data_IF_502258970496
#
_entry.id   IF_502258970496
#
_cell.length_a   1.000
_cell.length_b   1.000
_cell.length_c   1.000
_cell.angle_alpha   90.00
_cell.angle_beta   90.00
_cell.angle_gamma   90.00
#
_symmetry.space_group_name_H-M   'P 1'
#
loop_
_entity.id
_entity.type
_entity.pdbx_description
1 polymer ?
#
# COMPACT_ATOMS: atom_id res chain seq x y z
N UNK A 1 29.47 2.89 -37.79
CA UNK A 1 28.11 2.35 -37.07
C UNK A 1 28.02 3.03 -35.72
N UNK A 2 27.15 4.05 -36.44
CA UNK A 2 26.16 5.12 -35.54
C UNK A 2 24.73 4.20 -34.65
N UNK A 3 25.08 4.49 -33.32
CA UNK A 3 24.26 4.26 -32.01
C UNK A 3 23.58 4.95 -31.58
N UNK A 4 22.16 4.39 -31.20
CA UNK A 4 20.96 5.43 -30.91
C UNK A 4 20.86 4.72 -29.59
N UNK A 5 20.24 5.12 -28.68
CA UNK A 5 19.72 4.54 -27.07
C UNK A 5 18.70 5.58 -27.53
N UNK A 6 17.46 4.66 -26.84
CA UNK A 6 16.06 5.50 -26.27
C UNK A 6 15.25 4.73 -24.62
N UNK A 7 15.06 5.03 -24.56
CA UNK A 7 14.61 3.96 -23.14
C UNK A 7 12.78 4.72 -22.60
N UNK A 8 12.01 3.67 -22.62
CA UNK A 8 10.60 3.96 -22.02
C UNK A 8 10.01 2.87 -21.13
N UNK A 9 9.46 2.93 -20.42
CA UNK A 9 8.29 2.28 -19.51
C UNK A 9 7.83 1.05 -20.81
N UNK A 10 7.41 1.40 -22.00
CA UNK A 10 6.95 0.81 -22.88
C UNK A 10 5.27 -0.35 -22.95
N UNK A 11 4.72 0.29 -21.21
CA UNK A 11 3.45 -0.20 -20.95
C UNK A 11 2.45 -0.26 -21.86
N UNK A 12 1.16 -1.01 -21.94
CA UNK A 12 0.70 -1.47 -22.87
C UNK A 12 1.09 -1.07 -24.05
N UNK A 13 1.69 -1.92 -25.09
CA UNK A 13 2.62 -1.56 -26.03
C UNK A 13 1.69 -1.20 -27.45
N UNK A 14 1.97 0.08 -28.00
CA UNK A 14 1.05 0.61 -28.83
C UNK A 14 1.40 1.36 -29.78
N UNK A 15 1.16 2.13 -30.90
CA UNK A 15 1.37 2.40 -31.98
C UNK A 15 2.30 4.18 -32.00
N UNK A 16 2.18 4.35 -31.07
CA UNK A 16 2.53 5.44 -30.10
C UNK A 16 4.10 5.01 -29.79
N UNK A 17 4.42 3.81 -29.23
CA UNK A 17 5.81 2.94 -28.86
C UNK A 17 6.58 3.21 -30.59
N UNK A 18 5.99 2.21 -30.62
CA UNK A 18 6.35 1.94 -32.29
C UNK A 18 6.84 2.78 -33.23
N UNK A 19 6.11 4.04 -33.59
CA UNK A 19 6.51 5.00 -33.84
C UNK A 19 7.89 5.73 -33.66
N UNK A 20 8.00 5.59 -32.07
CA UNK A 20 8.81 6.48 -31.41
C UNK A 20 10.25 5.67 -31.61
N UNK A 21 10.30 3.87 -31.51
CA UNK A 21 11.56 3.28 -31.60
C UNK A 21 11.63 3.20 -33.43
N UNK A 22 10.57 3.76 -34.04
CA UNK A 22 10.93 3.63 -35.77
C UNK A 22 11.82 4.54 -36.03
N UNK A 23 11.67 6.13 -35.32
CA UNK A 23 12.09 7.42 -35.69
C UNK A 23 13.36 7.28 -35.02
N UNK A 24 13.75 6.84 -33.41
CA UNK A 24 14.66 6.81 -33.15
C UNK A 24 15.95 5.76 -34.20
N UNK A 25 15.93 4.56 -34.34
CA UNK A 25 16.22 3.83 -35.54
C UNK A 25 16.84 4.64 -36.80
N UNK A 26 15.92 5.32 -37.06
CA UNK A 26 15.91 5.71 -38.16
C UNK A 26 17.62 7.24 -38.13
N UNK A 27 17.54 7.20 -36.89
CA UNK A 27 19.10 8.42 -36.83
C UNK A 27 20.10 7.39 -36.90
N UNK A 28 20.33 6.16 -36.59
CA UNK A 28 21.64 5.49 -36.82
C UNK A 28 21.29 4.19 -37.54
N UNK A 29 22.88 3.46 -36.94
CA UNK A 29 22.80 2.11 -37.67
C UNK A 29 22.05 0.79 -36.37
N UNK A 30 21.99 1.31 -35.47
CA UNK A 30 22.19 0.59 -34.22
C UNK A 30 21.31 1.22 -32.95
N UNK A 31 20.15 0.64 -32.91
CA UNK A 31 19.67 0.83 -31.65
C UNK A 31 19.52 0.30 -30.48
N UNK A 32 19.51 0.65 -29.66
CA UNK A 32 19.47 0.30 -27.84
C UNK A 32 18.71 0.73 -27.61
N UNK A 33 17.55 -0.01 -26.59
CA UNK A 33 16.08 0.10 -25.84
C UNK A 33 16.44 -0.15 -24.48
N UNK A 34 16.51 0.85 -24.07
CA UNK A 34 16.29 0.58 -22.39
C UNK A 34 14.50 0.43 -22.31
N UNK A 35 14.44 -0.78 -21.23
CA UNK A 35 13.12 -1.00 -20.51
C UNK A 35 13.50 -1.08 -19.34
N UNK A 36 12.37 -0.14 -18.63
CA UNK A 36 12.45 0.23 -17.23
C UNK A 36 11.74 -1.10 -16.13
N UNK A 37 12.57 -1.28 -15.19
CA UNK A 37 11.82 -2.56 -14.01
C UNK A 37 10.35 -1.88 -13.49
N UNK A 38 9.88 -3.13 -13.20
CA UNK A 38 8.57 -2.62 -12.46
C UNK A 38 8.71 -1.69 -11.15
N UNK A 39 10.40 -2.26 -10.37
CA UNK A 39 10.34 -1.61 -9.21
C UNK A 39 10.67 0.22 -9.63
N UNK A 40 11.56 -0.11 -10.71
CA UNK A 40 11.51 1.09 -10.57
C UNK A 40 11.16 2.15 -11.10
N UNK A 41 10.03 1.73 -12.14
CA UNK A 41 8.72 2.33 -12.21
C UNK A 41 7.76 2.77 -11.18
N UNK A 42 7.53 2.03 -10.02
CA UNK A 42 6.91 2.05 -9.03
C UNK A 42 7.88 3.24 -7.81
N UNK A 43 9.18 3.08 -8.04
CA UNK A 43 9.76 4.41 -7.40
C UNK A 43 9.81 5.98 -7.90
N UNK A 44 9.57 5.50 -9.53
CA UNK A 44 9.13 7.18 -9.91
C UNK A 44 7.91 7.41 -9.57
N UNK A 45 7.14 6.42 -9.08
CA UNK A 45 5.64 6.80 -9.07
C UNK A 45 4.35 6.40 -10.32
N UNK A 46 5.27 5.82 -10.76
CA UNK A 46 4.21 4.81 -12.25
C UNK A 46 3.37 3.52 -11.78
N UNK A 47 2.52 3.34 -10.82
CA UNK A 47 2.02 2.73 -10.13
C UNK A 47 0.80 1.98 -10.88
N UNK A 48 0.69 2.37 -12.07
CA UNK A 48 -0.36 2.10 -12.84
C UNK A 48 0.00 1.31 -14.33
N UNK A 49 1.45 0.70 -13.83
CA UNK A 49 2.15 -0.28 -15.33
C UNK A 49 0.97 -1.43 -15.31
N UNK A 50 0.40 -1.92 -16.55
CA UNK A 50 -0.25 -2.85 -16.47
C UNK A 50 0.41 -4.33 -17.14
N UNK A 51 1.49 -3.92 -17.53
CA UNK A 51 2.47 -5.77 -18.44
C UNK A 51 3.79 -5.79 -17.32
N UNK A 52 4.01 -6.65 -17.07
CA UNK A 52 5.36 -6.79 -16.20
C UNK A 52 6.49 -6.50 -17.25
N UNK A 53 7.94 -6.58 -16.73
CA UNK A 53 9.32 -6.38 -17.22
C UNK A 53 9.02 -7.17 -18.50
N UNK A 54 8.73 -8.23 -18.43
CA UNK A 54 9.00 -9.35 -19.30
C UNK A 54 8.11 -9.08 -20.74
N UNK A 55 7.13 -9.00 -20.10
CA UNK A 55 5.48 -8.72 -21.32
C UNK A 55 6.13 -7.38 -21.80
N UNK A 56 6.97 -6.51 -21.60
CA UNK A 56 7.37 -4.98 -21.88
C UNK A 56 8.72 -5.49 -22.82
N UNK A 57 9.54 -6.32 -22.48
CA UNK A 57 10.47 -6.09 -23.44
C UNK A 57 10.07 -7.28 -24.44
N UNK A 58 9.14 -8.28 -24.59
CA UNK A 58 9.12 -9.47 -25.55
C UNK A 58 7.67 -8.04 -26.75
N UNK A 59 7.43 -7.46 -26.10
CA UNK A 59 6.47 -6.20 -26.97
C UNK A 59 7.28 -5.88 -27.77
N UNK A 60 8.85 -5.48 -27.14
CA UNK A 60 9.49 -4.61 -27.79
C UNK A 60 10.45 -5.25 -28.67
N UNK A 61 10.75 -6.12 -28.30
CA UNK A 61 11.53 -7.15 -29.18
C UNK A 61 10.78 -7.86 -30.76
N UNK A 62 9.42 -7.84 -30.65
CA UNK A 62 8.35 -8.16 -31.38
C UNK A 62 8.20 -7.24 -32.34
N UNK A 63 8.87 -5.93 -32.53
CA UNK A 63 9.09 -5.10 -33.32
C UNK A 63 9.87 -5.24 -34.26
N UNK A 64 10.82 -5.93 -34.08
CA UNK A 64 12.12 -6.24 -34.75
C UNK A 64 12.99 -4.68 -35.24
N UNK A 65 12.87 -3.88 -34.69
CA UNK A 65 13.17 -2.64 -34.27
C UNK A 65 14.49 -2.34 -33.54
N UNK A 66 14.61 -2.89 -32.17
CA UNK A 66 15.78 -3.14 -30.91
C UNK A 66 16.52 -4.12 -31.75
N UNK A 67 17.60 -3.53 -31.86
CA UNK A 67 18.91 -4.49 -32.09
C UNK A 67 19.50 -5.07 -31.04
N UNK A 68 19.30 -4.22 -29.63
CA UNK A 68 19.47 -4.78 -28.26
C UNK A 68 18.93 -3.81 -27.46
N UNK A 69 17.98 -4.68 -25.89
CA UNK A 69 17.69 -4.39 -25.04
C UNK A 69 18.24 -4.10 -23.54
N UNK A 70 18.59 -3.18 -22.98
CA UNK A 70 19.03 -3.19 -21.66
C UNK A 70 17.89 -2.69 -20.65
N UNK A 71 18.01 -3.18 -19.62
CA UNK A 71 16.75 -3.06 -18.25
C UNK A 71 17.55 -1.81 -17.61
N UNK A 72 16.62 -0.63 -17.46
CA UNK A 72 17.13 0.11 -16.64
C UNK A 72 16.56 -0.02 -15.11
N UNK A 73 17.25 0.18 -14.35
CA UNK A 73 17.15 -0.66 -12.87
C UNK A 73 16.89 0.90 -11.76
N UNK A 74 17.86 1.77 -12.10
CA UNK A 74 18.35 2.99 -10.60
C UNK A 74 18.51 4.20 -11.93
N UNK A 75 18.35 5.70 -11.06
CA UNK A 75 18.58 6.65 -11.68
C UNK A 75 20.03 7.40 -11.66
N UNK A 76 20.33 7.48 -13.36
CA UNK A 76 21.55 7.79 -13.62
C UNK A 76 22.04 6.74 -14.39
N UNK A 77 22.01 5.91 -14.67
CA UNK A 77 22.20 4.63 -15.42
C UNK A 77 22.29 4.73 -16.92
N UNK A 78 21.55 5.84 -17.46
CA UNK A 78 21.73 6.13 -18.93
C UNK A 78 22.83 6.56 -19.31
N UNK A 79 23.59 7.11 -18.19
CA UNK A 79 25.01 8.17 -18.33
C UNK A 79 26.04 6.74 -18.54
N UNK A 80 26.05 5.71 -18.00
CA UNK A 80 26.86 4.28 -18.01
C UNK A 80 26.74 3.90 -19.36
N UNK A 81 25.21 3.58 -19.67
CA UNK A 81 24.87 2.96 -20.81
C UNK A 81 25.52 3.57 -21.98
N UNK A 82 25.33 4.97 -22.07
CA UNK A 82 25.97 5.62 -23.28
C UNK A 82 27.42 5.80 -23.48
N UNK A 83 28.31 5.74 -22.55
CA UNK A 83 29.73 5.07 -22.69
C UNK A 83 30.22 3.76 -22.44
N UNK A 84 29.37 2.71 -21.72
CA UNK A 84 29.33 1.29 -22.01
C UNK A 84 29.42 0.59 -22.91
N UNK A 85 27.96 1.46 -24.19
CA UNK A 85 28.02 0.46 -25.45
C UNK A 85 28.46 2.14 -26.79
N UNK A 86 29.17 2.92 -25.98
CA UNK A 86 29.76 3.60 -27.41
C UNK A 86 28.64 4.72 -27.82
N UNK A 87 27.66 5.07 -27.31
CA UNK A 87 26.39 6.02 -27.76
C UNK A 87 26.46 7.36 -28.70
N UNK A 88 26.06 7.38 -29.52
CA UNK A 88 26.43 8.20 -30.48
C UNK A 88 25.64 9.09 -30.13
N UNK A 89 24.15 9.04 -30.07
CA UNK A 89 22.67 9.63 -30.38
C UNK A 89 21.72 9.37 -28.77
N UNK A 90 21.77 10.00 -28.01
CA UNK A 90 20.21 9.79 -27.18
C UNK A 90 18.47 10.09 -27.65
N UNK A 91 18.09 9.51 -27.80
CA UNK A 91 16.83 10.25 -28.11
C UNK A 91 15.51 9.05 -27.28
N UNK A 92 14.69 10.61 -27.14
CA UNK A 92 13.18 10.19 -26.43
C UNK A 92 12.61 11.48 -26.80
N UNK A 93 10.95 11.07 -26.45
CA UNK A 93 10.15 11.78 -27.05
C UNK A 93 10.07 13.33 -26.58
N UNK A 94 9.43 14.18 -27.13
CA UNK A 94 9.57 15.49 -27.11
C UNK A 94 8.61 16.05 -25.64
N UNK A 95 8.35 15.42 -24.77
CA UNK A 95 7.41 15.26 -24.09
C UNK A 95 8.93 15.33 -22.41
N UNK A 96 9.72 14.97 -22.96
CA UNK A 96 11.05 15.81 -22.12
C UNK A 96 12.08 16.41 -22.56
N UNK A 97 11.01 17.40 -23.21
CA UNK A 97 12.04 18.95 -23.90
C UNK A 97 12.77 19.30 -22.77
N UNK A 98 14.36 19.24 -22.97
CA UNK A 98 14.78 20.24 -22.27
C UNK A 98 15.44 19.34 -20.79
N UNK A 99 14.76 18.44 -19.95
CA UNK A 99 14.66 17.03 -19.00
C UNK A 99 16.58 16.56 -19.36
N UNK A 100 16.77 16.07 -20.25
CA UNK A 100 17.89 14.96 -20.45
C UNK A 100 19.08 15.88 -21.19
N UNK A 101 18.68 17.34 -21.53
CA UNK A 101 19.83 18.17 -21.62
C UNK A 101 21.60 17.68 -21.44
N UNK A 102 21.23 17.56 -19.65
CA UNK A 102 22.51 17.18 -19.22
C UNK A 102 23.38 16.19 -20.25
N UNK A 103 22.53 15.12 -20.98
CA UNK A 103 23.32 14.31 -21.89
C UNK A 103 24.22 14.67 -22.74
N UNK A 104 24.06 15.87 -23.20
CA UNK A 104 24.94 16.54 -24.00
C UNK A 104 26.33 16.35 -24.18
N UNK A 105 26.88 16.17 -22.85
CA UNK A 105 28.04 15.87 -22.84
C UNK A 105 28.71 14.80 -23.04
N UNK A 106 27.78 13.53 -23.24
CA UNK A 106 28.27 12.23 -23.74
C UNK A 106 28.16 12.04 -25.22
N UNK A 107 26.84 12.61 -25.37
CA UNK A 107 26.43 12.40 -26.92
C UNK A 107 25.08 13.22 -27.45
N UNK A 108 24.71 12.98 -28.76
CA UNK A 108 23.58 13.74 -29.33
C UNK A 108 22.49 13.56 -28.50
N UNK A 109 21.78 14.30 -27.82
CA UNK A 109 20.42 14.24 -27.55
C UNK A 109 18.86 14.95 -28.63
N UNK A 110 18.39 13.81 -28.86
CA UNK A 110 17.18 14.18 -29.98
C UNK A 110 15.95 14.01 -29.30
N UNK A 111 15.02 15.10 -29.49
CA UNK A 111 13.96 14.92 -28.73
C UNK A 111 13.01 14.51 -29.98
N UNK A 112 11.99 13.65 -30.05
CA UNK A 112 11.37 13.16 -31.00
C UNK A 112 9.93 13.53 -31.27
N UNK A 113 9.33 13.94 -32.17
CA UNK A 113 7.65 14.23 -31.84
C UNK A 113 7.01 13.28 -31.42
N UNK A 114 5.97 13.73 -30.49
CA UNK A 114 5.00 12.52 -30.26
C UNK A 114 3.75 12.05 -31.31
N UNK A 115 3.53 11.20 -31.45
CA UNK A 115 2.37 10.53 -31.95
C UNK A 115 1.06 10.58 -31.30
N UNK A 116 0.21 11.84 -32.38
CA UNK A 116 -1.41 12.30 -31.66
C UNK A 116 -2.19 11.62 -31.15
N UNK A 117 -3.23 11.29 -30.59
CA UNK A 117 -4.51 10.61 -30.38
C UNK A 117 -3.95 8.98 -30.14
N UNK A 118 -3.16 8.49 -29.85
CA UNK A 118 -2.80 7.38 -29.48
C UNK A 118 -1.94 7.62 -27.53
N UNK A 119 -2.68 7.05 -26.65
CA UNK A 119 -2.07 6.86 -25.45
C UNK A 119 -2.17 5.84 -24.51
N UNK A 120 -1.81 5.15 -23.66
CA UNK A 120 -1.87 3.87 -23.07
C UNK A 120 -3.31 4.41 -22.17
N UNK A 121 -3.19 6.01 -21.83
CA UNK A 121 -4.54 6.21 -21.11
C UNK A 121 -5.77 5.81 -21.81
N UNK A 122 -5.78 5.93 -22.94
CA UNK A 122 -7.01 5.44 -24.10
C UNK A 122 -7.40 3.85 -23.59
N UNK A 123 -5.85 3.18 -24.01
CA UNK A 123 -6.38 1.99 -23.90
C UNK A 123 -6.36 1.56 -22.62
N UNK A 124 -6.51 2.01 -21.64
CA UNK A 124 -6.95 1.34 -20.11
C UNK A 124 -8.38 1.57 -20.38
N UNK A 125 -9.07 2.68 -20.88
CA UNK A 125 -10.56 2.75 -20.94
C UNK A 125 -11.54 1.40 -21.54
N UNK A 126 -10.46 1.01 -22.02
CA UNK A 126 -11.22 -0.87 -22.37
C UNK A 126 -11.27 -1.92 -21.72
N UNK A 127 -10.48 -1.41 -20.78
CA UNK A 127 -10.54 -2.82 -19.45
C UNK A 127 -11.33 -2.81 -18.62
N UNK A 128 -11.51 -3.70 -17.84
CA UNK A 128 -12.57 -4.15 -16.72
C UNK A 128 -12.14 -3.05 -15.92
N UNK A 129 -13.21 -2.18 -15.33
CA UNK A 129 -12.68 -1.28 -14.17
C UNK A 129 -13.39 -1.50 -13.00
N UNK A 130 -13.00 -1.62 -11.89
CA UNK A 130 -13.79 -1.71 -10.19
C UNK A 130 -14.46 0.11 -9.84
N UNK A 131 -15.66 -0.10 -9.96
CA UNK A 131 -16.28 1.06 -9.36
C UNK A 131 -16.18 1.04 -8.06
N UNK A 132 -15.57 1.76 -7.16
CA UNK A 132 -15.65 1.97 -5.70
C UNK A 132 -16.62 2.94 -5.57
N UNK A 133 -17.62 2.34 -4.31
CA UNK A 133 -18.26 3.09 -3.61
C UNK A 133 -17.72 3.64 -2.16
N UNK A 134 -17.89 4.80 -2.10
CA UNK A 134 -17.31 5.07 -0.40
C UNK A 134 -18.19 5.47 1.02
N UNK A 135 -17.87 5.47 1.71
CA UNK A 135 -18.61 5.04 2.97
C UNK A 135 -18.08 5.85 4.03
N UNK A 136 -18.35 7.57 4.47
CA UNK A 136 -17.80 8.05 4.93
C UNK A 136 -16.76 9.50 4.60
N UNK A 137 -16.69 10.85 5.05
CA UNK A 137 -15.91 11.63 3.92
C UNK A 137 -15.36 12.40 4.93
N UNK A 138 -14.77 11.39 6.36
CA UNK A 138 -13.60 12.09 6.94
C UNK A 138 -12.08 11.92 5.95
N UNK A 139 -10.80 12.18 7.51
CA UNK A 139 -9.75 12.59 6.66
C UNK A 139 -9.17 11.55 5.96
N UNK A 140 -9.45 10.32 6.36
CA UNK A 140 -8.38 9.48 5.29
C UNK A 140 -9.75 9.20 4.20
N UNK A 141 -10.68 9.33 3.84
CA UNK A 141 -11.48 9.33 3.04
C UNK A 141 -10.79 10.11 1.71
N UNK A 142 -10.35 11.76 2.46
CA UNK A 142 -9.63 12.88 1.48
C UNK A 142 -8.68 12.53 0.84
N UNK A 143 -7.53 11.38 1.34
CA UNK A 143 -6.41 11.13 1.26
C UNK A 143 -6.13 9.66 0.13
N UNK A 144 -7.68 8.88 0.13
CA UNK A 144 -7.90 7.68 -0.49
C UNK A 144 -8.16 8.03 -1.62
N UNK A 145 -9.10 9.10 -2.05
CA UNK A 145 -9.40 9.64 -3.63
C UNK A 145 -8.34 10.09 -3.90
N UNK A 146 -7.23 10.83 -4.15
CA UNK A 146 -6.17 11.07 -5.04
C UNK A 146 -5.35 10.19 -4.66
N UNK A 147 -5.28 9.15 -4.39
CA UNK A 147 -4.31 7.83 -4.05
C UNK A 147 -5.14 6.96 -4.98
N UNK A 148 -6.48 6.90 -4.69
CA UNK A 148 -6.73 5.90 -6.19
C UNK A 148 -6.97 6.10 -7.83
N UNK A 149 -6.69 7.43 -7.82
CA UNK A 149 -6.32 7.99 -9.49
C UNK A 149 -4.53 7.42 -9.52
N UNK A 150 -3.72 6.85 -9.09
CA UNK A 150 -2.84 6.69 -8.94
C UNK A 150 -2.77 4.58 -8.88
N UNK A 151 -4.15 4.40 -8.89
CA UNK A 151 -4.55 2.71 -8.81
C UNK A 151 -4.74 2.43 -10.23
N UNK A 152 -4.49 1.66 -11.14
CA UNK A 152 -5.08 1.33 -12.51
C UNK A 152 -6.20 0.20 -11.88
N UNK A 153 -7.67 0.97 -12.77
CA UNK A 153 -8.63 0.09 -12.79
C UNK A 153 -9.57 0.23 -11.38
N UNK A 154 -8.96 1.33 -10.91
CA UNK A 154 -10.24 1.84 -9.26
C UNK A 154 -10.53 3.07 -10.05
N UNK A 155 -11.80 3.68 -9.92
CA UNK A 155 -12.79 4.59 -10.04
C UNK A 155 -13.74 4.83 -8.50
N UNK A 156 -13.49 5.60 -8.01
CA UNK A 156 -14.53 6.67 -7.54
C UNK A 156 -15.44 6.80 -7.90
N UNK A 157 -16.61 6.08 -7.67
CA UNK A 157 -18.01 6.44 -8.87
C UNK A 157 -19.34 6.87 -7.65
N UNK A 158 -19.46 6.66 -6.28
CA UNK A 158 -20.39 7.32 -5.69
C UNK A 158 -19.89 7.54 -4.34
N UNK A 159 -20.30 8.33 -3.43
CA UNK A 159 -20.32 8.59 -2.02
C UNK A 159 -21.08 8.70 -1.19
N UNK A 160 -21.14 8.15 0.24
CA UNK A 160 -22.17 7.72 1.33
C UNK A 160 -21.75 8.21 2.73
N UNK A 161 -22.54 9.41 2.89
CA UNK A 161 -21.87 10.41 4.32
C UNK A 161 -23.27 10.51 4.84
N UNK A 162 -24.02 9.88 5.94
CA UNK A 162 -25.41 10.29 7.01
C UNK A 162 -25.06 11.76 7.00
N UNK A 163 -24.26 12.73 7.29
CA UNK A 163 -24.21 14.06 7.37
C UNK A 163 -24.24 14.83 5.61
N UNK A 164 -25.45 15.18 5.13
CA UNK A 164 -25.80 15.60 3.77
C UNK A 164 -24.92 16.62 3.38
N UNK A 165 -24.84 17.71 4.59
CA UNK A 165 -24.24 18.30 4.03
C UNK A 165 -21.93 18.53 3.80
N UNK A 166 -21.95 17.42 4.66
CA UNK A 166 -20.34 17.09 4.60
C UNK A 166 -20.50 16.07 3.06
N UNK A 167 -21.28 15.25 2.49
CA UNK A 167 -21.32 14.42 1.54
C UNK A 167 -21.61 15.54 0.13
N UNK A 168 -21.77 16.57 0.23
CA UNK A 168 -22.28 17.05 -1.00
C UNK A 168 -21.06 18.32 -1.35
N UNK A 169 -20.30 18.77 0.30
CA UNK A 169 -19.54 19.65 0.11
C UNK A 169 -17.64 18.22 -0.55
N UNK A 170 -17.83 17.27 0.10
CA UNK A 170 -16.84 16.15 -0.26
C UNK A 170 -17.21 15.65 -1.84
N UNK A 171 -18.47 15.17 -2.23
CA UNK A 171 -18.57 14.95 -3.62
C UNK A 171 -18.13 16.03 -4.71
N UNK A 172 -18.64 17.64 -4.01
CA UNK A 172 -17.98 18.60 -5.05
C UNK A 172 -16.58 18.52 -5.19
N UNK A 173 -15.90 18.98 -3.89
CA UNK A 173 -14.58 18.76 -3.85
C UNK A 173 -13.47 17.92 -4.61
N UNK A 174 -14.35 17.03 -5.11
CA UNK A 174 -13.11 15.63 -5.67
C UNK A 174 -14.06 15.51 -6.68
N UNK A 175 -14.75 15.81 -7.03
CA UNK A 175 -15.73 15.78 -8.31
C UNK A 175 -16.24 14.14 -8.76
N UNK A 176 -16.76 14.02 -7.66
CA UNK A 176 -17.40 12.35 -7.23
C UNK A 176 -18.87 12.49 -8.35
N UNK A 177 -18.93 11.49 -9.34
CA UNK A 177 -20.09 11.29 -10.39
C UNK A 177 -21.57 11.52 -9.46
N UNK A 178 -21.71 10.24 -8.21
CA UNK A 178 -22.61 9.93 -7.51
C UNK A 178 -22.95 10.06 -6.16
N UNK A 179 -23.81 11.24 -5.56
CA UNK A 179 -23.66 11.64 -4.53
C UNK A 179 -24.85 10.70 -4.02
N UNK A 180 -24.73 9.87 -3.43
CA UNK A 180 -25.89 8.74 -2.68
C UNK A 180 -26.32 9.19 -1.35
N UNK A 181 -27.94 9.38 -1.38
CA UNK A 181 -28.58 9.96 -0.39
C UNK A 181 -28.63 8.84 0.77
N UNK A 182 -28.37 7.28 0.26
CA UNK A 182 -29.21 6.30 1.01
C UNK A 182 -27.95 5.49 0.20
N UNK A 183 -27.63 4.01 1.65
CA UNK A 183 -27.15 2.75 1.14
C UNK A 183 -27.29 1.68 -0.37
N UNK A 184 -28.59 2.25 -0.72
CA UNK A 184 -29.33 1.46 -1.73
C UNK A 184 -29.09 2.40 -3.54
N UNK A 185 -28.77 3.47 -3.10
CA UNK A 185 -28.50 4.24 -4.11
C UNK A 185 -26.78 4.22 -4.44
N UNK A 186 -25.91 3.78 -3.33
CA UNK A 186 -24.40 3.82 -2.84
C UNK A 186 -24.38 2.33 -4.11
N UNK A 187 -24.78 1.41 -3.56
CA UNK A 187 -24.54 -0.04 -3.79
C UNK A 187 -25.16 -0.14 -5.21
N UNK A 188 -25.96 0.46 -5.70
CA UNK A 188 -26.27 0.38 -7.14
C UNK A 188 -25.52 1.45 -8.44
N UNK A 189 -24.50 1.85 -7.77
CA UNK A 189 -23.49 2.63 -8.14
C UNK A 189 -21.96 2.10 -8.37
N UNK A 190 -22.03 1.06 -7.76
CA UNK A 190 -20.53 0.31 -7.30
C UNK A 190 -20.17 -0.81 -7.40
N UNK A 191 -19.66 -1.64 -7.50
CA UNK A 191 -18.84 -2.92 -7.52
C UNK A 191 -18.37 -3.72 -6.15
N UNK A 192 -17.61 -2.41 -5.66
CA UNK A 192 -16.73 -2.20 -4.86
C UNK A 192 -16.87 -1.17 -3.62
N UNK A 193 -16.86 -1.47 -2.39
CA UNK A 193 -17.41 -0.94 -1.21
C UNK A 193 -16.13 -0.22 -0.21
N UNK A 194 -15.34 0.82 -0.61
CA UNK A 194 -14.68 1.37 0.55
C UNK A 194 -15.43 1.52 1.85
N UNK A 195 -14.99 1.65 3.50
CA UNK A 195 -15.70 1.67 4.27
C UNK A 195 -15.02 2.42 5.56
N UNK A 196 -15.05 4.08 5.49
CA UNK A 196 -13.78 5.30 5.67
C UNK A 196 -14.53 5.70 6.74
N UNK A 197 -15.89 5.07 7.63
CA UNK A 197 -16.54 5.65 8.29
C UNK A 197 -15.70 5.58 9.58
N UNK A 198 -15.97 5.99 11.02
CA UNK A 198 -15.81 5.90 12.29
C UNK A 198 -16.15 4.02 12.60
N UNK A 199 -15.02 3.91 13.62
CA UNK A 199 -14.79 2.77 13.79
C UNK A 199 -16.21 1.68 14.38
N UNK A 200 -16.63 2.29 15.04
CA UNK A 200 -18.20 1.54 15.46
C UNK A 200 -19.24 1.31 14.52
N UNK A 201 -19.00 2.38 13.50
CA UNK A 201 -19.80 1.47 12.22
C UNK A 201 -19.43 0.73 11.48
N UNK A 202 -18.57 0.11 11.01
CA UNK A 202 -17.47 -0.85 10.23
C UNK A 202 -18.49 -2.14 10.09
N UNK A 203 -18.42 -2.87 11.32
CA UNK A 203 -19.35 -4.25 11.04
C UNK A 203 -20.76 -4.03 10.25
N UNK A 204 -21.75 -3.01 10.72
CA UNK A 204 -22.99 -2.78 10.14
C UNK A 204 -22.41 -2.44 8.54
N UNK A 205 -21.66 -1.68 8.19
CA UNK A 205 -21.39 -1.03 6.86
C UNK A 205 -21.33 -2.38 6.21
N UNK A 206 -19.88 -2.63 6.71
CA UNK A 206 -19.40 -4.32 5.90
C UNK A 206 -20.61 -5.15 5.68
N UNK A 207 -21.21 -5.44 6.91
CA UNK A 207 -22.37 -6.43 6.65
C UNK A 207 -22.98 -6.17 5.47
N UNK A 208 -23.55 -4.96 5.47
CA UNK A 208 -24.74 -4.55 4.59
C UNK A 208 -24.12 -4.70 3.19
N UNK A 209 -23.14 -4.02 2.98
CA UNK A 209 -22.29 -3.82 1.55
C UNK A 209 -21.73 -5.12 0.99
N UNK A 210 -21.81 -6.49 2.08
CA UNK A 210 -21.54 -7.47 1.44
C UNK A 210 -22.81 -8.67 0.81
N UNK A 211 -23.88 -8.35 2.01
CA UNK A 211 -25.28 -8.84 1.67
C UNK A 211 -25.82 -8.37 0.53
N UNK A 212 -25.19 -6.72 -0.10
CA UNK A 212 -25.55 -6.39 -1.41
C UNK A 212 -24.70 -6.61 -2.33
N UNK A 213 -23.70 -7.79 -1.91
CA UNK A 213 -23.01 -8.64 -3.51
C UNK A 213 -21.81 -7.60 -3.85
N UNK A 214 -21.69 -6.50 -3.36
CA UNK A 214 -20.23 -5.76 -3.30
C UNK A 214 -18.75 -6.42 -2.33
N UNK A 215 -17.71 -6.32 -3.22
CA UNK A 215 -16.64 -6.21 -2.34
C UNK A 215 -16.32 -5.24 -1.73
N UNK A 216 -15.52 -5.51 -0.19
CA UNK A 216 -15.29 -4.36 0.83
C UNK A 216 -13.63 -4.48 0.96
N UNK A 217 -13.45 -3.10 1.25
CA UNK A 217 -12.10 -2.69 1.59
C UNK A 217 -12.80 -1.83 2.90
N UNK A 218 -12.11 -2.73 4.42
CA UNK A 218 -12.94 -1.31 5.56
C UNK A 218 -11.52 -1.23 5.94
N UNK A 219 -11.74 0.25 6.57
CA UNK A 219 -10.87 0.70 7.44
C UNK A 219 -10.49 0.27 8.59
N UNK A 220 -9.17 0.24 9.16
CA UNK A 220 -8.67 -0.35 10.36
C UNK A 220 -9.26 1.12 11.84
N UNK A 221 -9.66 0.77 12.72
CA UNK A 221 -9.66 -1.27 13.15
C UNK A 221 -10.44 -1.48 12.47
N UNK A 222 -10.81 -2.69 12.50
CA UNK A 222 -11.57 -3.67 11.22
C UNK A 222 -13.23 -3.75 12.39
N UNK A 223 -13.11 -4.69 13.71
CA UNK A 223 -13.86 -4.59 14.22
C UNK A 223 -13.52 -5.29 15.69
N UNK A 224 -14.32 -4.96 16.29
CA UNK A 224 -13.79 -5.03 17.88
C UNK A 224 -14.43 -6.11 18.66
N UNK A 225 -15.20 -7.45 17.86
CA UNK A 225 -15.38 -8.35 18.00
C UNK A 225 -14.98 -9.76 17.07
N UNK A 226 -14.25 -10.83 18.12
CA UNK A 226 -14.01 -12.14 16.99
C UNK A 226 -15.22 -12.48 16.15
N UNK A 227 -16.23 -12.58 16.74
CA UNK A 227 -17.58 -13.03 16.33
C UNK A 227 -17.88 -12.49 15.12
N UNK A 228 -18.07 -11.33 15.32
CA UNK A 228 -18.18 -9.67 13.90
C UNK A 228 -17.71 -10.16 12.74
N UNK A 229 -16.00 -10.27 13.54
CA UNK A 229 -15.06 -10.37 12.33
C UNK A 229 -14.96 -12.03 11.59
N UNK A 230 -15.61 -13.04 12.13
CA UNK A 230 -15.84 -14.27 11.76
C UNK A 230 -17.10 -14.34 11.12
N UNK A 231 -18.37 -13.70 11.25
CA UNK A 231 -19.14 -13.49 10.31
C UNK A 231 -19.01 -12.53 9.03
N UNK A 232 -18.49 -11.50 9.35
CA UNK A 232 -18.27 -10.92 8.16
C UNK A 232 -17.43 -11.79 6.82
N UNK A 233 -16.60 -12.63 7.13
CA UNK A 233 -15.77 -12.78 6.15
C UNK A 233 -16.77 -14.29 5.69
N UNK A 234 -17.58 -15.24 6.42
CA UNK A 234 -17.94 -15.97 6.02
C UNK A 234 -18.85 -16.05 5.35
N UNK A 235 -20.06 -14.19 5.10
CA UNK A 235 -20.67 -13.51 4.18
C UNK A 235 -19.95 -13.38 2.99
N UNK A 236 -18.51 -12.88 3.09
CA UNK A 236 -17.81 -12.84 2.01
C UNK A 236 -17.66 -14.07 0.74
N UNK A 237 -16.93 -15.43 1.70
CA UNK A 237 -16.63 -16.22 1.42
C UNK A 237 -18.15 -16.86 0.52
N UNK A 238 -19.31 -17.37 1.00
CA UNK A 238 -20.40 -17.19 0.73
C UNK A 238 -21.02 -16.81 -0.52
N UNK A 239 -20.76 -15.81 -0.65
CA UNK A 239 -20.92 -14.76 -1.80
C UNK A 239 -20.17 -14.67 -3.14
N UNK A 240 -18.52 -15.38 -3.14
CA UNK A 240 -17.59 -14.81 -3.84
C UNK A 240 -17.11 -13.70 -3.61
N UNK A 241 -17.51 -12.77 -2.68
CA UNK A 241 -16.75 -11.56 -2.32
C UNK A 241 -15.56 -11.45 -1.93
N UNK A 242 -14.67 -10.62 -2.31
CA UNK A 242 -13.65 -10.26 -1.38
C UNK A 242 -13.67 -9.45 -0.19
N UNK A 243 -12.85 -9.72 0.71
CA UNK A 243 -13.42 -8.78 1.90
C UNK A 243 -12.13 -8.57 2.09
N UNK A 244 -11.23 -7.25 2.38
CA UNK A 244 -9.77 -6.71 2.66
C UNK A 244 -9.63 -5.52 3.93
N UNK A 245 -8.62 -5.95 4.63
CA UNK A 245 -8.92 -4.71 6.00
C UNK A 245 -8.01 -3.63 5.58
N UNK A 246 -7.90 -2.46 5.11
CA UNK A 246 -7.53 -1.90 5.11
C UNK A 246 -5.85 -1.41 6.11
N UNK A 247 -4.90 -2.04 6.57
CA UNK A 247 -4.49 -1.95 7.41
C UNK A 247 -3.00 -1.86 6.33
N UNK A 248 -2.68 -0.49 5.97
CA UNK A 248 -1.87 0.10 5.34
C UNK A 248 -0.69 -0.28 5.04
N UNK A 249 0.27 -0.58 6.42
CA UNK A 249 1.55 -1.16 7.44
C UNK A 249 1.59 -2.56 6.12
N UNK A 250 0.62 -3.04 6.37
CA UNK A 250 0.87 -4.76 5.26
C UNK A 250 0.86 -4.78 4.40
N UNK A 251 0.75 -3.42 3.49
CA UNK A 251 0.53 -2.95 2.16
C UNK A 251 1.71 -2.45 1.85
N UNK A 252 2.53 -1.70 2.36
CA UNK A 252 3.92 -0.89 2.15
C UNK A 252 5.04 -2.02 1.60
N UNK A 253 5.41 -1.74 0.84
CA UNK A 253 6.88 -2.59 -0.20
C UNK A 253 7.64 -3.24 1.14
N UNK A 254 8.52 -2.31 2.20
CA UNK A 254 9.44 -2.50 2.97
C UNK A 254 9.18 -3.29 4.28
N UNK A 255 7.47 -3.18 4.51
CA UNK A 255 7.43 -4.66 5.23
C UNK A 255 7.31 -5.95 4.86
N UNK A 256 6.71 -5.54 3.61
CA UNK A 256 6.93 -7.04 2.95
C UNK A 256 8.50 -7.84 2.35
N UNK A 257 9.33 -6.38 2.55
CA UNK A 257 10.46 -7.02 2.30
C UNK A 257 11.58 -7.52 3.55
N UNK A 258 10.81 -6.89 4.49
CA UNK A 258 11.02 -6.95 5.62
C UNK A 258 10.68 -8.59 6.40
N UNK A 259 9.06 -8.68 5.80
CA UNK A 259 8.41 -9.95 6.56
C UNK A 259 9.55 -11.07 5.63
N UNK A 260 9.63 -11.15 4.51
CA UNK A 260 10.28 -12.25 3.76
C UNK A 260 11.66 -12.42 4.35
N UNK A 261 12.46 -11.07 4.25
CA UNK A 261 14.35 -11.51 5.09
C UNK A 261 14.15 -11.79 6.51
N UNK A 262 12.76 -11.47 7.63
CA UNK A 262 13.23 -12.20 8.65
C UNK A 262 12.72 -13.93 9.05
N UNK A 263 11.75 -14.29 7.72
CA UNK A 263 11.10 -15.27 7.68
C UNK A 263 12.44 -16.11 6.72
N UNK A 264 13.59 -15.78 5.84
CA UNK A 264 14.41 -15.99 5.96
C UNK A 264 15.69 -16.49 6.97
N UNK A 265 15.52 -16.40 8.02
CA UNK A 265 16.02 -16.51 9.64
C UNK A 265 17.24 -15.61 9.39
N UNK A 266 17.42 -14.37 9.11
CA UNK A 266 18.67 -13.65 8.63
C UNK A 266 19.48 -12.91 9.95
N UNK A 267 18.08 -12.97 11.00
CA UNK A 267 18.59 -12.58 12.41
C UNK A 267 18.29 -14.09 13.26
N UNK A 268 18.34 -15.20 13.12
CA UNK A 268 18.04 -16.33 13.69
C UNK A 268 16.91 -16.96 14.31
N UNK A 269 16.24 -17.45 14.90
CA UNK A 269 14.82 -17.55 15.71
C UNK A 269 14.57 -16.23 16.38
N UNK A 270 13.21 -15.78 15.85
CA UNK A 270 12.88 -14.34 16.74
C UNK A 270 12.24 -14.81 18.21
N UNK A 271 12.69 -14.15 19.13
CA UNK A 271 12.23 -14.22 20.62
C UNK A 271 11.75 -13.16 21.29
N UNK A 272 11.91 -11.80 20.21
CA UNK A 272 10.85 -10.60 20.72
C UNK A 272 10.30 -9.48 19.50
N UNK A 273 9.50 -9.27 19.71
CA UNK A 273 9.10 -8.43 18.82
C UNK A 273 8.03 -7.32 19.65
N UNK A 274 8.54 -5.99 19.76
CA UNK A 274 8.38 -4.67 20.17
C UNK A 274 7.89 -3.75 19.39
N UNK A 275 6.78 -3.41 19.52
CA UNK A 275 6.01 -1.68 18.38
C UNK A 275 5.71 -0.91 19.55
N UNK A 276 5.78 0.60 19.10
CA UNK A 276 4.97 1.66 19.46
C UNK A 276 4.33 2.67 18.63
N UNK A 277 3.15 3.17 19.01
CA UNK A 277 2.99 4.02 18.19
C UNK A 277 2.15 4.76 19.03
N UNK A 278 2.28 5.69 19.30
CA UNK A 278 2.06 7.32 20.34
C UNK A 278 2.14 8.22 19.29
N UNK A 279 0.85 9.23 20.06
CA UNK A 279 0.57 10.51 19.58
C UNK A 279 0.24 11.40 20.65
N UNK A 280 0.11 12.77 20.47
CA UNK A 280 -0.44 13.80 21.46
C UNK A 280 -1.77 13.93 20.61
N UNK A 281 -2.42 13.92 21.05
CA UNK A 281 -3.99 13.80 20.41
C UNK A 281 -4.83 15.21 21.58
N UNK A 282 -5.47 16.04 21.00
CA UNK A 282 -6.27 17.51 21.53
C UNK A 282 -7.32 16.13 22.25
N UNK A 283 -7.85 16.93 23.42
CA UNK A 283 -8.17 16.26 24.58
C UNK A 283 -9.86 15.99 23.81
N UNK A 284 -10.44 16.88 23.31
CA UNK A 284 -11.62 17.42 22.50
C UNK A 284 -12.33 16.49 21.30
N UNK A 285 -10.92 15.51 20.92
CA UNK A 285 -10.95 14.70 19.70
C UNK A 285 -11.82 13.73 19.81
N UNK A 286 -12.59 13.32 18.86
CA UNK A 286 -13.75 11.93 19.15
C UNK A 286 -12.97 10.81 19.20
N UNK A 287 -11.85 10.79 19.02
CA UNK A 287 -10.81 9.69 19.18
C UNK A 287 -10.78 9.31 20.80
N UNK A 288 -11.16 10.59 21.61
CA UNK A 288 -11.04 9.87 23.09
C UNK A 288 -12.41 9.85 23.36
N UNK A 289 -13.60 9.94 22.50
CA UNK A 289 -14.72 9.65 23.36
C UNK A 289 -15.09 8.12 23.61
N UNK A 290 -15.26 7.94 24.50
CA UNK A 290 -15.57 6.64 25.64
C UNK A 290 -17.27 6.23 24.92
N UNK A 291 -17.86 6.86 24.54
CA UNK A 291 -19.03 6.58 23.97
C UNK A 291 -19.21 5.90 22.60
N UNK A 292 -18.37 6.27 22.01
CA UNK A 292 -18.11 5.67 20.71
C UNK A 292 -16.90 4.97 20.50
N UNK A 293 -16.23 4.10 21.81
CA UNK A 293 -15.79 3.39 21.78
C UNK A 293 -14.00 3.76 21.28
N UNK A 294 -13.82 5.36 22.03
CA UNK A 294 -12.28 5.69 21.95
C UNK A 294 -11.25 5.32 22.67
N UNK A 295 -10.45 6.12 22.06
CA UNK A 295 -8.96 4.96 23.75
C UNK A 295 -7.84 4.99 22.60
N UNK A 296 -6.59 4.45 23.15
CA UNK A 296 -5.45 3.85 22.43
C UNK A 296 -5.51 3.08 21.53
N UNK A 297 -6.05 1.79 22.51
CA UNK A 297 -6.27 0.44 21.83
C UNK A 297 -7.10 0.36 20.93
N UNK A 298 -8.43 0.87 20.90
CA UNK A 298 -9.28 1.09 19.82
C UNK A 298 -9.35 1.38 18.86
N UNK A 299 -7.72 2.79 18.69
CA UNK A 299 -7.95 3.46 17.42
C UNK A 299 -6.48 2.84 17.15
N UNK A 300 -5.19 2.62 17.68
CA UNK A 300 -4.16 1.98 17.25
C UNK A 300 -3.68 0.45 17.39
N UNK A 301 -4.26 -0.27 17.87
CA UNK A 301 -3.30 -1.61 18.45
C UNK A 301 -3.88 -2.68 17.12
N UNK A 302 -4.24 -2.13 16.42
CA UNK A 302 -4.11 -3.01 14.87
C UNK A 302 -2.82 -2.86 14.49
N UNK A 303 -2.18 -1.49 14.58
CA UNK A 303 -0.64 -1.53 13.86
C UNK A 303 0.09 -2.20 14.66
N UNK A 304 0.57 -2.70 15.71
CA UNK A 304 1.17 -3.07 16.44
C UNK A 304 1.14 -4.35 16.58
N UNK A 305 -0.36 -4.96 16.58
CA UNK A 305 -0.72 -6.19 16.25
C UNK A 305 -0.27 -6.90 15.27
N UNK A 306 0.04 -6.18 14.10
CA UNK A 306 0.24 -6.83 12.95
C UNK A 306 1.85 -7.71 12.66
N UNK A 307 3.06 -7.17 13.08
CA UNK A 307 4.06 -7.62 13.19
C UNK A 307 4.10 -8.34 14.34
N UNK A 308 3.52 -8.30 15.47
CA UNK A 308 3.96 -9.44 16.68
C UNK A 308 2.83 -10.63 15.94
N UNK A 309 1.56 -10.82 15.56
CA UNK A 309 1.09 -11.74 14.56
C UNK A 309 2.04 -12.56 13.36
N UNK A 310 2.39 -11.47 12.59
CA UNK A 310 3.34 -11.58 11.12
C UNK A 310 4.49 -12.47 11.68
N UNK A 311 5.36 -12.24 13.26
CA UNK A 311 6.43 -12.96 12.87
C UNK A 311 6.14 -13.65 14.11
N UNK A 312 5.70 -13.69 15.17
CA UNK A 312 5.06 -15.16 16.35
C UNK A 312 4.07 -15.60 15.89
N UNK A 313 3.29 -15.62 15.01
CA UNK A 313 1.43 -16.36 15.19
C UNK A 313 0.95 -15.76 15.79
N UNK A 314 -0.36 -16.63 15.85
CA UNK A 314 -1.51 -16.00 16.47
C UNK A 314 -1.85 -16.49 17.69
N UNK A 315 -1.03 -17.66 18.00
CA UNK A 315 -1.16 -19.07 18.92
C UNK A 315 -0.45 -18.63 19.95
N UNK A 316 -0.64 -17.16 20.87
CA UNK A 316 -0.65 -16.48 21.84
C UNK A 316 -0.75 -17.94 23.30
N UNK A 317 0.00 -17.76 24.23
CA UNK A 317 -0.58 -18.22 25.55
C UNK A 317 -1.54 -17.76 26.84
N UNK A 318 -0.80 -15.92 26.76
CA UNK A 318 -1.95 -14.67 27.37
C UNK A 318 -1.39 -13.36 27.04
N UNK A 319 -1.91 -12.50 27.29
CA UNK A 319 -1.50 -11.14 26.86
C UNK A 319 -2.06 -10.54 28.44
N UNK A 320 -1.49 -9.49 29.00
CA UNK A 320 -1.96 -8.69 29.54
C UNK A 320 -1.76 -7.11 29.39
N UNK A 321 -2.45 -6.28 30.04
CA UNK A 321 -2.59 -4.89 29.41
C UNK A 321 -2.39 -3.84 30.51
N UNK A 322 -1.47 -2.93 30.48
CA UNK A 322 -1.34 -1.85 31.68
C UNK A 322 -1.21 -0.53 31.37
N UNK A 323 -2.75 0.02 31.75
CA UNK A 323 -3.67 0.79 31.00
C UNK A 323 -3.19 2.62 31.68
N UNK A 324 -3.19 3.74 31.50
CA UNK A 324 -3.23 4.57 32.15
C UNK A 324 -4.59 5.13 31.28
N UNK A 325 -5.61 5.60 31.97
CA UNK A 325 -7.03 6.32 32.13
C UNK A 325 -7.06 7.16 32.35
N UNK A 326 -8.42 7.95 31.57
CA UNK A 326 -9.24 8.92 31.76
C UNK A 326 -10.00 9.63 30.94
N UNK A 327 -11.02 10.02 31.69
CA UNK A 327 -12.79 9.56 31.02
C UNK A 327 -13.04 8.51 30.71
N UNK A 328 -12.65 7.28 31.01
CA UNK A 328 -13.03 6.05 30.79
C UNK A 328 -12.59 5.44 29.13
N UNK A 329 -11.35 6.10 29.04
CA UNK A 329 -10.83 5.60 27.69
C UNK A 329 -9.21 5.49 28.23
N UNK A 330 -8.68 4.81 27.26
CA UNK A 330 -6.67 4.69 27.48
C UNK A 330 -6.03 5.85 26.67
N UNK A 331 -5.40 6.32 27.70
CA UNK A 331 -4.46 7.47 27.13
C UNK A 331 -3.08 6.80 26.84
N UNK A 332 -2.79 5.91 27.14
CA UNK A 332 -1.70 4.97 26.78
C UNK A 332 -1.99 3.46 27.87
N UNK A 333 -1.80 2.48 26.69
CA UNK A 333 -1.46 1.63 27.14
C UNK A 333 -0.41 0.12 26.57
N UNK A 334 0.56 -0.10 27.85
CA UNK A 334 1.33 -1.14 27.80
C UNK A 334 0.62 -2.15 27.64
N UNK A 335 0.66 -3.22 26.65
CA UNK A 335 0.23 -4.98 26.43
C UNK A 335 1.65 -5.61 26.15
N UNK A 336 1.63 -7.08 27.12
CA UNK A 336 2.78 -7.91 27.12
C UNK A 336 2.10 -9.37 26.66
N UNK A 337 2.66 -9.78 25.85
CA UNK A 337 2.14 -11.06 25.19
C UNK A 337 3.36 -12.18 25.97
N UNK A 338 3.13 -13.08 26.51
CA UNK A 338 3.65 -14.51 26.42
C UNK A 338 3.00 -15.95 25.34
N UNK A 339 4.25 -16.43 24.42
CA UNK A 339 4.32 -17.17 23.69
C UNK A 339 5.06 -18.38 24.30
N UNK A 340 4.82 -19.25 23.75
CA UNK A 340 6.17 -20.54 24.37
C UNK A 340 7.39 -20.24 24.01
N UNK A 341 7.67 -19.68 22.92
CA UNK A 341 9.37 -19.88 21.98
C UNK A 341 9.36 -17.73 22.44
N UNK A 342 8.46 -17.23 22.51
CA UNK A 342 8.96 -15.87 22.68
C UNK A 342 7.85 -14.98 23.17
N UNK A 343 8.51 -14.19 23.49
CA UNK A 343 7.54 -12.61 24.04
C UNK A 343 7.27 -11.55 22.90
N UNK A 344 6.57 -10.96 23.12
CA UNK A 344 6.24 -9.64 22.36
C UNK A 344 5.50 -8.56 23.19
N UNK A 345 5.65 -7.00 23.13
CA UNK A 345 5.10 -6.38 24.10
C UNK A 345 4.91 -4.99 22.73
N UNK A 346 3.66 -4.42 23.14
CA UNK A 346 3.55 -2.60 22.36
C UNK A 346 3.24 -1.87 23.15
N UNK A 347 3.52 -0.56 22.68
CA UNK A 347 2.86 0.61 23.41
C UNK A 347 2.05 1.36 22.39
N UNK A 348 0.12 1.60 22.95
CA UNK A 348 -0.44 2.42 22.38
C UNK A 348 -0.27 3.71 23.23
N UNK A 349 -0.94 5.14 22.43
CA UNK A 349 -1.14 6.04 23.38
C UNK A 349 -1.48 7.23 22.62
N UNK A 350 -2.61 7.65 22.76
CA UNK A 350 -3.29 8.73 22.21
C UNK A 350 -3.09 10.16 23.43
N UNK A 351 -2.17 10.05 24.36
CA UNK A 351 -1.75 11.15 25.46
C UNK A 351 -0.54 11.15 25.95
N UNK A 352 0.39 10.26 25.51
CA UNK A 352 1.53 9.75 25.81
C UNK A 352 2.18 9.88 24.12
N UNK A 353 3.54 10.34 24.55
CA UNK A 353 4.87 10.00 23.34
C UNK A 353 5.89 8.86 23.84
N UNK A 354 6.23 8.48 23.21
CA UNK A 354 7.15 7.59 22.82
C UNK A 354 8.48 7.64 21.61
N UNK A 355 9.34 7.09 21.71
CA UNK A 355 10.64 7.13 20.80
C UNK A 355 9.82 6.48 19.52
N UNK A 356 8.76 5.56 19.80
CA UNK A 356 7.80 5.00 18.87
C UNK A 356 8.19 4.10 17.48
N UNK A 357 9.21 3.27 17.39
CA UNK A 357 10.05 2.56 16.73
C UNK A 357 9.07 1.14 16.86
N UNK A 358 9.86 0.06 15.98
CA UNK A 358 9.69 -0.83 16.49
C UNK A 358 10.78 -1.82 16.11
N UNK A 359 10.76 -3.13 16.60
CA UNK A 359 12.59 -3.27 17.13
C UNK A 359 11.93 -5.28 17.12
N UNK A 360 13.01 -6.13 16.83
CA UNK A 360 12.68 -7.24 16.18
C UNK A 360 13.80 -8.20 16.71
N UNK A 361 13.79 -8.77 17.90
CA UNK A 361 15.14 -9.47 18.48
C UNK A 361 15.15 -10.77 18.21
N UNK A 362 16.32 -11.32 17.32
CA UNK A 362 16.20 -12.78 17.06
C UNK A 362 18.06 -13.14 17.81
N UNK A 363 18.36 -14.54 17.52
CA UNK A 363 19.19 -15.15 18.19
C UNK A 363 20.75 -14.97 17.72
N UNK A 364 20.43 -14.47 16.93
CA UNK A 364 21.90 -13.93 15.58
C UNK A 364 22.08 -12.43 15.68
N UNK A 365 20.92 -11.60 15.78
CA UNK A 365 20.85 -9.88 14.79
C UNK A 365 19.43 -9.62 15.46
N UNK A 366 19.52 -8.60 15.45
CA UNK A 366 18.13 -7.43 15.07
C UNK A 366 17.41 -6.67 14.10
N UNK A 367 15.77 -6.62 14.06
CA UNK A 367 15.85 -5.04 12.77
C UNK A 367 15.28 -4.21 13.86
N UNK A 368 15.92 -3.05 13.51
CA UNK A 368 15.16 -1.85 13.82
C UNK A 368 14.38 -1.24 12.61
N UNK A 369 13.51 -0.82 13.06
CA UNK A 369 12.65 0.37 12.51
C UNK A 369 11.93 1.33 13.00
N UNK A 370 12.52 2.77 12.65
CA UNK A 370 12.08 3.66 13.02
C UNK A 370 10.87 4.18 13.00
N UNK A 371 10.24 5.43 14.10
CA UNK A 371 9.30 6.14 13.70
C UNK A 371 9.21 6.43 12.50
N UNK A 372 8.58 7.02 11.80
CA UNK A 372 6.81 6.14 11.61
C UNK A 372 7.02 4.62 11.26
N UNK A 373 6.99 3.65 12.04
CA UNK A 373 6.90 2.49 11.65
C UNK A 373 6.50 1.90 10.58
N UNK A 374 5.08 2.50 10.95
CA UNK A 374 4.04 1.78 10.34
C UNK A 374 3.74 2.44 9.03
N UNK A 375 4.98 3.47 8.32
CA UNK A 375 5.33 3.68 6.58
C UNK A 375 5.71 3.18 6.44
N UNK A 376 7.06 2.47 7.49
CA UNK A 376 8.01 1.47 6.49
C UNK A 376 8.93 2.29 5.36
N UNK A 377 9.47 3.38 5.61
CA UNK A 377 10.25 3.88 4.58
C UNK A 377 11.63 3.07 4.45
N UNK A 378 12.42 2.37 5.88
CA UNK A 378 13.39 1.91 5.74
C UNK A 378 13.57 1.20 7.29
N UNK A 379 14.24 0.00 6.83
CA UNK A 379 15.14 -0.68 8.48
C UNK A 379 16.49 -1.32 8.07
N UNK A 380 16.47 -1.55 9.16
CA UNK A 380 18.11 -1.72 9.42
C UNK A 380 18.16 -3.42 10.47
N UNK A 381 18.94 -4.08 9.52
CA UNK A 381 19.33 -4.92 10.40
C UNK A 381 20.74 -5.12 10.80
N UNK A 382 20.49 -5.40 11.79
CA UNK A 382 21.87 -5.50 12.75
C UNK A 382 22.38 -6.50 13.70
N UNK A 383 23.86 -6.43 13.57
CA UNK A 383 24.23 -7.41 13.98
C UNK A 383 25.32 -6.79 15.36
N UNK A 384 25.80 -7.76 16.11
CA UNK A 384 27.17 -7.50 16.78
C UNK A 384 27.97 -6.64 16.62
N UNK A 385 28.88 -7.71 14.67
CA UNK A 385 29.92 -7.14 14.23
C UNK A 385 28.93 -5.79 13.01
N UNK A 386 29.10 -4.96 13.87
CA UNK A 386 28.77 -3.47 12.82
C UNK A 386 29.34 -3.32 11.63
N UNK A 387 29.98 -4.06 10.92
CA UNK A 387 30.47 -4.41 9.28
C UNK A 387 29.43 -5.46 8.94
N UNK A 388 28.44 -6.16 9.78
CA UNK A 388 27.43 -6.67 9.32
C UNK A 388 26.21 -5.91 9.06
N UNK A 389 26.29 -4.77 9.62
CA UNK A 389 24.87 -4.09 9.27
C UNK A 389 24.44 -3.59 8.42
N UNK A 390 22.62 -3.64 8.09
CA UNK A 390 22.61 -3.24 6.43
C UNK A 390 21.47 -2.68 6.73
N UNK A 391 21.55 -1.14 5.53
CA UNK A 391 19.91 -0.58 5.92
C UNK A 391 19.59 -1.02 4.84
N UNK A 392 18.20 -0.97 4.83
CA UNK A 392 17.14 -1.38 2.83
C UNK A 392 15.91 -0.02 3.15
N UNK A 393 16.38 0.10 2.01
CA UNK A 393 15.26 1.76 1.85
C UNK A 393 14.41 1.31 0.81
N UNK A 394 13.58 1.74 1.14
CA UNK A 394 11.92 1.35 0.17
C UNK A 394 11.35 2.56 0.17
N UNK A 395 11.44 3.28 -0.80
CA UNK A 395 10.59 4.45 -1.01
C UNK A 395 8.46 4.27 -0.22
N UNK A 396 8.14 4.70 0.43
CA UNK A 396 6.90 5.11 0.85
C UNK A 396 6.39 6.54 -0.33
N UNK A 397 5.38 6.15 -0.77
CA UNK A 397 5.19 6.76 -1.97
C UNK A 397 3.70 7.59 -1.50
N UNK A 398 4.02 8.98 -1.09
CA UNK A 398 2.83 9.91 -0.76
C UNK A 398 1.91 9.39 0.75
N UNK A 399 1.20 8.73 0.49
CA UNK A 399 -0.06 8.32 1.88
C UNK A 399 0.44 6.82 1.86
N UNK A 400 0.89 6.07 1.03
CA UNK A 400 0.91 4.91 0.93
C UNK A 400 -0.87 3.52 0.92
N UNK A 401 -1.82 4.73 0.92
CA UNK A 401 -3.00 4.03 0.71
C UNK A 401 -3.03 3.61 -0.85
N UNK A 402 -2.34 3.73 -2.09
CA UNK A 402 -2.50 2.94 -3.38
C UNK A 402 -1.90 1.60 -3.15
N UNK A 403 -1.28 1.33 -2.30
CA UNK A 403 -0.10 -0.19 -2.14
C UNK A 403 -1.77 -1.07 -1.89
N UNK A 404 -2.25 -0.32 -1.01
CA UNK A 404 -3.79 -1.29 -0.45
C UNK A 404 -4.69 -1.55 -1.15
N UNK A 405 -4.83 -0.40 -1.73
CA UNK A 405 -6.25 -0.31 -3.12
C UNK A 405 -5.77 -1.09 -4.15
N UNK A 406 -4.39 -1.04 -4.72
CA UNK A 406 -3.44 -2.14 -5.68
C UNK A 406 -3.92 -3.44 -5.63
N UNK A 407 -3.81 -3.93 -4.18
CA UNK A 407 -3.50 -5.34 -3.79
C UNK A 407 -5.53 -5.75 -3.56
N UNK A 408 -6.22 -4.54 -3.37
CA UNK A 408 -7.80 -4.90 -3.28
C UNK A 408 -8.40 -5.07 -4.71
N UNK A 409 -7.86 -4.03 -5.55
CA UNK A 409 -8.43 -4.28 -6.84
C UNK A 409 -7.93 -5.46 -7.47
N UNK A 410 -6.60 -5.98 -7.53
CA UNK A 410 -5.87 -6.98 -8.03
C UNK A 410 -6.82 -7.95 -7.68
N UNK A 411 -7.04 -8.45 -5.98
CA UNK A 411 -7.85 -9.77 -5.24
C UNK A 411 -9.01 -9.69 -6.22
N UNK A 412 -10.02 -8.77 -6.38
CA UNK A 412 -11.63 -8.72 -7.10
C UNK A 412 -10.81 -8.98 -8.17
N UNK A 413 -10.03 -8.76 -9.44
CA UNK A 413 -9.92 -9.01 -10.77
C UNK A 413 -9.07 -10.36 -11.21
N UNK A 414 -8.51 -10.98 -10.30
CA UNK A 414 -7.96 -12.17 -10.11
C UNK A 414 -8.87 -13.82 -10.73
N UNK A 415 -8.56 -14.12 -10.95
CA UNK A 415 -9.23 -15.79 -11.26
C UNK A 415 -8.65 -16.60 -10.33
N UNK A 416 -9.50 -17.22 -9.79
CA UNK A 416 -8.50 -17.88 -8.78
C UNK A 416 -8.35 -17.68 -7.09
N UNK A 417 -6.82 -18.53 -7.22
CA UNK A 417 -6.65 -18.02 -5.22
C UNK A 417 -5.95 -16.29 -5.37
N UNK A 418 -6.18 -15.39 -4.82
CA UNK A 418 -4.71 -14.50 -4.03
C UNK A 418 -4.61 -14.66 -2.80
N UNK A 419 -3.37 -14.14 -3.18
CA UNK A 419 -2.72 -14.44 -1.44
C UNK A 419 -2.93 -12.76 -0.85
N UNK A 420 -3.23 -13.08 0.41
CA UNK A 420 -3.56 -11.74 1.18
C UNK A 420 -2.72 -12.08 2.11
N UNK A 421 -2.14 -9.75 2.07
CA UNK A 421 -1.27 -9.83 2.83
C UNK A 421 -1.84 -9.42 4.24
N UNK A 422 -2.63 -9.71 4.65
CA UNK A 422 -3.38 -9.89 5.61
C UNK A 422 -4.24 -11.20 5.80
N UNK A 423 -4.01 -11.93 6.73
CA UNK A 423 -4.90 -13.29 6.73
C UNK A 423 -6.48 -13.18 7.33
N UNK A 424 -7.13 -13.71 7.33
CA UNK A 424 -8.39 -14.33 7.46
C UNK A 424 -7.97 -14.18 8.92
N UNK A 425 -7.24 -15.02 9.41
CA UNK A 425 -6.69 -15.32 11.23
C UNK A 425 -6.33 -14.20 11.79
N UNK A 426 -5.13 -13.44 11.41
CA UNK A 426 -4.95 -12.40 11.77
C UNK A 426 -5.82 -11.30 12.21
N UNK A 427 -6.67 -10.93 11.40
CA UNK A 427 -7.85 -10.11 10.99
C UNK A 427 -8.70 -10.65 12.91
N UNK A 428 -8.77 -11.85 12.40
CA UNK A 428 -9.73 -12.18 13.65
C UNK A 428 -8.92 -12.33 15.25
N UNK A 429 -7.51 -12.48 15.03
CA UNK A 429 -7.04 -12.22 16.20
C UNK A 429 -6.61 -11.47 16.68
N UNK A 430 -6.77 -10.22 16.08
CA UNK A 430 -6.36 -8.57 16.40
C UNK A 430 -7.85 -8.14 16.64
N UNK A 431 -8.83 -8.36 16.16
CA UNK A 431 -10.31 -8.30 16.64
C UNK A 431 -10.65 -9.27 18.01
N UNK A 432 -9.95 -10.01 17.98
CA UNK A 432 -10.02 -10.43 19.55
C UNK A 432 -9.05 -9.98 20.75
N UNK A 433 -8.08 -9.72 20.23
CA UNK A 433 -7.87 -8.78 21.33
C UNK A 433 -7.96 -7.71 21.69
N UNK A 434 -8.45 -6.93 21.20
CA UNK A 434 -9.07 -5.41 21.00
C UNK A 434 -10.77 -5.74 22.00
N UNK A 435 -11.26 -7.23 21.45
CA UNK A 435 -12.07 -7.49 22.52
C UNK A 435 -12.03 -7.72 24.03
N UNK A 436 -10.75 -8.58 23.75
CA UNK A 436 -10.44 -8.85 25.10
C UNK A 436 -9.65 -7.52 26.09
N UNK A 437 -9.36 -6.49 25.37
CA UNK A 437 -9.16 -4.88 26.61
C UNK A 437 -10.65 -4.65 27.11
N UNK A 438 -11.30 -4.59 25.88
CA UNK A 438 -12.80 -3.84 26.33
C UNK A 438 -13.34 -4.39 27.14
N UNK A 439 -13.45 -5.78 26.99
CA UNK A 439 -13.94 -6.59 28.25
C UNK A 439 -13.03 -6.86 29.73
N UNK A 440 -12.97 -5.90 29.72
CA UNK A 440 -11.19 -5.70 30.87
C UNK A 440 -10.61 -6.86 31.48
N UNK A 441 -10.23 -7.77 30.69
CA UNK A 441 -9.48 -9.03 30.62
C UNK A 441 -8.08 -8.94 30.75
N UNK A 442 -7.69 -8.83 31.68
CA UNK A 442 -6.47 -9.27 32.03
C UNK A 442 -5.82 -7.72 32.35
N UNK A 443 -6.55 -6.29 32.14
CA UNK A 443 -6.37 -4.70 32.50
C UNK A 443 -5.96 -4.47 33.98
N UNK A 444 -5.00 -3.92 33.95
CA UNK A 444 -4.21 -3.00 34.91
C UNK A 444 -4.68 -2.15 34.56
N UNK A 445 -5.25 -1.24 35.41
CA UNK A 445 -5.46 -0.08 35.63
C UNK A 445 -4.18 0.86 36.77
N UNK A 446 -3.61 1.92 35.67
CA UNK A 446 -2.30 2.48 36.41
C UNK A 446 -2.39 3.87 37.05
#
# INVERSE_FOLDING_TARGET
MKKVITYGTYDLFHQGHYNLLKRAKELGDYLIVGVTTDNFDLERGKMNTCNNMMERIEAVKATGLADQIVIEEYRGQKIEDIQKYGVDIFAIGSDWEGYFDYLSEFCQVVYLPRTQGISSTQLRKERTVVNIGMIGTGSIASRFVPESKNVNRAVISAVYNPNIDENILFCHKFQIPVMAHNLEELYANCDAVYIASPHYTHYEYTKSALIAGKHVLCETPFVFSRTQAEELYTIAEKRGLHLQVALKTAYCPAFGHLFSLLKSGVIGEIVEVNASVTTLTDENSEKLNSKFLGGSISENACFPLLPIFKFLGTDFRDIHFYSKMKNDVDMFTKAVFRYEHAVASFQVGLGVKTEGSMTIAGTKGYVYVPAPWWKTDYFEVRYEDQNKNKKYFYPYVDEGLRYEIKDFIAAILTEGYYFNKVSKEENLMMAQVQEMYINNQNVYKL
#
